data_IF_951611261394
#
_entry.id   IF_951611261394
#
_cell.length_a   1.000
_cell.length_b   1.000
_cell.length_c   1.000
_cell.angle_alpha   90.00
_cell.angle_beta   90.00
_cell.angle_gamma   90.00
#
_symmetry.space_group_name_H-M   'P 1'
#
loop_
_entity.id
_entity.type
_entity.pdbx_description
1 polymer ?
#
# COMPACT_ATOMS: atom_id res chain seq x y z
N UNK A 1 7.52 10.28 6.68
CA UNK A 1 6.56 9.95 5.94
C UNK A 1 5.02 9.78 5.81
N UNK A 2 4.00 10.42 5.76
CA UNK A 2 2.84 9.81 5.67
C UNK A 2 2.42 9.34 4.41
N UNK A 3 1.95 8.05 5.30
CA UNK A 3 1.75 6.85 4.38
C UNK A 3 0.95 7.00 3.01
N UNK A 4 -0.06 8.16 3.37
CA UNK A 4 -0.32 8.38 1.77
C UNK A 4 -0.09 9.29 0.60
N UNK A 5 1.12 9.82 0.70
CA UNK A 5 2.52 10.04 0.04
C UNK A 5 3.81 9.05 -0.29
N UNK A 6 3.66 8.05 0.60
CA UNK A 6 4.48 7.50 0.43
C UNK A 6 4.04 6.16 -0.79
N UNK A 7 2.57 5.76 -0.63
CA UNK A 7 2.10 5.12 -1.73
C UNK A 7 1.79 5.75 -3.14
N UNK A 8 2.01 7.13 -3.41
CA UNK A 8 1.95 7.64 -4.43
C UNK A 8 3.25 8.17 -4.85
N UNK A 9 4.26 7.89 -3.92
CA UNK A 9 5.65 8.46 -4.73
C UNK A 9 6.03 6.96 -4.74
N UNK A 10 5.98 6.03 -4.21
CA UNK A 10 6.29 4.33 -4.07
C UNK A 10 5.46 3.80 -5.93
N UNK A 11 4.32 4.92 -6.17
CA UNK A 11 3.24 3.91 -7.31
C UNK A 11 3.01 2.96 -7.34
N UNK A 12 2.97 2.55 -5.57
CA UNK A 12 1.54 1.17 -5.51
C UNK A 12 0.54 1.91 -5.49
N UNK A 13 0.11 3.15 -5.20
CA UNK A 13 -1.46 3.55 -5.69
C UNK A 13 -0.78 4.92 -6.57
N UNK A 14 -1.38 5.05 -8.08
CA UNK A 14 -0.93 5.96 -8.71
C UNK A 14 -1.17 7.62 -8.16
N UNK A 15 -2.43 7.82 -7.68
CA UNK A 15 -2.89 9.19 -7.67
C UNK A 15 -2.85 9.46 -5.72
N UNK A 16 -2.39 10.05 -5.05
CA UNK A 16 -2.50 10.45 -3.71
C UNK A 16 -3.91 10.01 -3.11
N UNK A 17 -4.70 11.04 -3.91
CA UNK A 17 -6.05 10.86 -3.40
C UNK A 17 -6.93 9.64 -3.68
N UNK A 18 -6.61 8.54 -4.18
CA UNK A 18 -6.90 7.60 -4.29
C UNK A 18 -6.56 6.40 -3.07
N UNK A 19 -5.32 6.74 -2.45
CA UNK A 19 -4.66 6.25 -1.97
C UNK A 19 -5.36 6.86 -0.52
N UNK A 20 -5.36 8.24 -0.68
CA UNK A 20 -5.89 8.78 0.57
C UNK A 20 -7.78 8.30 1.01
N UNK A 21 -8.53 7.94 0.20
CA UNK A 21 -9.36 7.38 -0.29
C UNK A 21 -9.36 5.65 0.35
N UNK A 22 -9.03 5.32 0.10
CA UNK A 22 -8.74 3.92 0.46
C UNK A 22 -8.07 3.59 1.60
N UNK A 23 -7.23 4.52 2.08
CA UNK A 23 -6.87 4.54 3.72
C UNK A 23 -8.01 4.99 4.65
N UNK A 24 -8.68 5.58 4.31
CA UNK A 24 -10.09 6.12 4.89
C UNK A 24 -11.02 5.24 5.13
N UNK A 25 -11.02 4.14 4.09
CA UNK A 25 -11.52 3.07 4.09
C UNK A 25 -11.57 1.83 4.70
N UNK A 26 -10.29 2.21 5.75
CA UNK A 26 -9.42 1.14 6.31
C UNK A 26 -9.44 0.04 5.47
N UNK A 27 -8.59 0.25 4.29
CA UNK A 27 -8.09 -0.83 3.49
C UNK A 27 -6.63 -1.39 3.70
N UNK A 28 -5.90 -0.55 4.42
CA UNK A 28 -4.40 -0.14 4.61
C UNK A 28 -4.49 -1.13 5.99
N UNK A 29 -3.05 -1.85 6.32
CA UNK A 29 -2.67 -1.71 7.56
C UNK A 29 -0.86 -1.55 7.88
N UNK A 30 -1.01 -1.48 9.10
CA UNK A 30 0.94 -0.91 9.21
C UNK A 30 1.25 -1.81 10.20
N UNK A 31 2.10 -2.56 10.34
CA UNK A 31 2.14 -3.43 10.91
C UNK A 31 1.13 -4.17 12.19
N UNK A 32 0.32 -4.96 11.28
CA UNK A 32 -1.08 -5.13 11.33
C UNK A 32 -2.16 -4.54 12.10
N UNK A 33 -2.10 -3.05 12.16
CA UNK A 33 -2.84 -1.80 12.50
C UNK A 33 -3.36 -1.48 11.70
N UNK A 34 -5.47 -0.76 11.55
CA UNK A 34 -5.44 -0.14 10.50
C UNK A 34 -4.87 0.88 10.57
N UNK A 35 -4.38 1.63 9.18
CA UNK A 35 -3.54 2.75 9.24
C UNK A 35 -4.55 3.83 8.23
N UNK A 36 -4.16 5.39 8.68
CA UNK A 36 -4.99 6.20 8.32
C UNK A 36 -3.94 7.44 7.35
N UNK A 37 -4.91 8.31 6.77
CA UNK A 37 -3.90 8.39 5.81
C UNK A 37 -2.62 9.18 5.79
N UNK A 38 -2.86 10.15 7.17
CA UNK A 38 -1.75 10.78 7.87
C UNK A 38 -0.82 9.58 8.57
N UNK A 39 -1.17 8.53 8.47
CA UNK A 39 -0.10 7.60 9.56
C UNK A 39 1.01 7.73 9.20
N UNK A 40 2.19 7.60 9.91
CA UNK A 40 3.71 7.63 9.54
C UNK A 40 4.00 6.67 8.96
N UNK A 41 4.78 6.57 8.09
CA UNK A 41 5.68 5.10 7.73
C UNK A 41 7.45 5.31 7.71
N UNK A 42 7.67 4.18 8.36
CA UNK A 42 9.54 4.37 8.43
C UNK A 42 9.77 2.96 7.32
N UNK A 43 11.03 2.87 7.05
CA UNK A 43 11.61 2.36 6.82
C UNK A 43 11.90 0.48 7.80
N UNK A 44 11.27 -0.54 7.02
CA UNK A 44 11.00 -1.76 7.73
C UNK A 44 9.38 -1.72 7.96
N UNK A 45 8.99 -0.65 7.68
CA UNK A 45 7.28 -1.14 8.79
C UNK A 45 6.81 -1.93 7.27
N UNK A 46 5.49 -3.01 7.97
CA UNK A 46 5.22 -3.60 6.69
C UNK A 46 3.68 -3.55 6.61
N UNK A 47 3.39 -3.11 5.39
CA UNK A 47 1.64 -2.58 4.93
C UNK A 47 1.52 -4.07 4.02
N UNK A 48 0.17 -3.48 4.44
CA UNK A 48 -0.59 -4.69 3.74
C UNK A 48 -1.93 -3.98 3.25
N UNK A 49 -2.43 -4.08 1.94
CA UNK A 49 -3.09 -3.80 1.45
C UNK A 49 -4.20 -4.90 0.85
N UNK A 50 -5.85 -4.18 1.27
CA UNK A 50 -7.00 -5.57 0.82
C UNK A 50 -7.43 -4.78 0.22
N UNK A 51 -7.64 -4.99 -1.30
CA UNK A 51 -8.64 -4.37 -2.37
C UNK A 51 -9.31 -5.51 -2.91
N UNK A 52 -10.59 -5.75 -2.67
CA UNK A 52 -11.16 -6.84 -3.05
C UNK A 52 -10.78 -8.14 -2.88
N UNK A 53 -10.32 -8.70 -4.30
CA UNK A 53 -9.86 -10.01 -4.04
C UNK A 53 -8.62 -10.05 -3.89
N UNK A 54 -8.08 -8.81 -4.03
CA UNK A 54 -6.23 -8.79 -3.87
C UNK A 54 -6.18 -8.49 -2.67
N UNK A 55 -4.61 -9.41 -2.22
CA UNK A 55 -4.15 -8.88 -0.79
C UNK A 55 -2.65 -8.77 -1.26
N UNK A 56 -1.92 -7.48 -1.21
CA UNK A 56 -0.54 -7.37 -1.57
C UNK A 56 0.00 -6.82 0.09
N UNK A 57 1.34 -7.30 0.33
CA UNK A 57 2.03 -7.37 1.50
C UNK A 57 3.27 -6.83 1.51
N UNK A 58 3.63 -5.51 1.42
CA UNK A 58 4.96 -5.02 1.25
C UNK A 58 5.80 -4.45 2.35
N UNK A 59 7.24 -4.48 2.23
CA UNK A 59 8.29 -3.92 3.82
C UNK A 59 8.57 -2.62 2.86
N UNK A 60 8.66 -1.33 3.61
CA UNK A 60 9.24 -0.52 3.43
C UNK A 60 10.53 -0.48 3.19
N UNK A 61 11.23 0.18 1.85
CA UNK A 61 12.73 -0.12 2.09
C UNK A 61 13.43 1.03 1.97
N UNK A 62 12.67 2.29 1.88
CA UNK A 62 13.16 3.25 1.57
C UNK A 62 12.07 4.50 1.64
N UNK A 63 12.60 5.77 1.91
CA UNK A 63 11.79 7.08 2.31
C UNK A 63 12.61 7.43 0.99
N UNK A 64 11.35 8.14 0.12
CA UNK A 64 12.16 9.86 -0.56
C UNK A 64 11.23 10.18 -1.06
N UNK A 65 11.01 12.02 -0.64
CA UNK A 65 10.00 13.00 -1.19
C UNK A 65 9.70 12.51 -2.73
N UNK A 66 10.47 12.03 -3.56
CA UNK A 66 10.46 12.08 -4.80
C UNK A 66 11.23 10.77 -5.40
N UNK A 67 11.08 10.00 -6.31
CA UNK A 67 11.74 9.75 -7.14
C UNK A 67 11.11 9.40 -8.74
N UNK A 68 12.24 9.15 -9.45
CA UNK A 68 11.76 8.46 -11.11
C UNK A 68 10.90 7.46 -11.05
N UNK A 69 10.15 7.50 -11.90
CA UNK A 69 9.58 5.95 -12.38
C UNK A 69 10.13 5.08 -12.20
N UNK A 70 11.12 4.74 -12.97
CA UNK A 70 11.98 3.74 -12.69
C UNK A 70 13.00 3.47 -11.33
N UNK A 71 12.74 4.11 -10.28
CA UNK A 71 13.06 4.02 -8.96
C UNK A 71 12.49 3.85 -8.21
N UNK A 72 10.85 3.85 -8.45
CA UNK A 72 10.08 3.79 -7.55
C UNK A 72 10.20 2.31 -6.81
N UNK A 73 10.22 1.19 -7.90
CA UNK A 73 10.49 0.06 -6.82
C UNK A 73 11.30 -0.36 -6.01
N UNK A 74 12.14 0.22 -5.95
CA UNK A 74 13.22 0.84 -4.93
C UNK A 74 12.81 1.02 -3.63
N UNK A 75 11.54 1.37 -3.35
CA UNK A 75 10.90 1.92 -1.98
C UNK A 75 10.53 0.73 -1.02
N UNK A 76 10.29 -0.03 -1.91
CA UNK A 76 10.12 -1.74 -1.45
C UNK A 76 9.93 -2.85 -1.58
N UNK A 77 9.61 -3.60 -0.89
CA UNK A 77 9.69 -4.85 -1.34
C UNK A 77 8.18 -5.52 -1.16
N UNK A 78 7.97 -6.42 -2.18
CA UNK A 78 6.90 -7.38 -2.19
C UNK A 78 7.17 -8.45 -1.39
N UNK A 79 6.20 -9.07 0.04
CA UNK A 79 6.34 -10.01 0.71
C UNK A 79 5.59 -10.73 0.17
N UNK A 80 4.46 -10.76 -0.03
CA UNK A 80 3.11 -11.34 -0.55
C UNK A 80 2.50 -10.69 -1.44
N UNK A 81 2.02 -11.19 -2.53
CA UNK A 81 0.59 -10.78 -3.57
C UNK A 81 0.09 -11.95 -3.64
N UNK A 82 -1.55 -11.84 -3.04
CA UNK A 82 -1.81 -13.02 -2.90
C UNK A 82 -3.40 -12.71 -3.92
N UNK A 83 -4.13 -13.39 -4.50
CA UNK A 83 -5.29 -12.86 -4.87
C UNK A 83 -5.97 -14.13 -3.96
N UNK A 84 -7.27 -13.66 -3.48
CA UNK A 84 -7.88 -14.63 -2.75
C UNK A 84 -9.28 -14.75 -3.73
N UNK A 85 -9.03 -15.83 -3.53
CA UNK A 85 -10.31 -16.44 -4.03
C UNK A 85 -11.60 -16.89 -3.46
N UNK A 86 -12.83 -16.24 -3.65
CA UNK A 86 -13.90 -16.30 -3.28
C UNK A 86 -14.68 -16.19 -3.79
N UNK A 87 -15.85 -17.40 -3.19
CA UNK A 87 -17.04 -17.96 -3.69
C UNK A 87 -18.06 -17.21 -4.90
N UNK A 88 -18.00 -15.76 -4.23
CA UNK A 88 -19.35 -15.23 -4.50
C UNK A 88 -18.25 -14.45 -5.95
N UNK A 89 -17.22 -14.52 -6.48
CA UNK A 89 -16.11 -14.49 -7.64
C UNK A 89 -17.12 -15.17 -8.75
N UNK A 90 -17.56 -16.12 -8.93
CA UNK A 90 -18.00 -16.22 -9.42
C UNK A 90 -19.41 -16.58 -9.96
N UNK A 91 -20.46 -15.39 -8.88
CA UNK A 91 -21.58 -15.16 -8.99
C UNK A 91 -21.26 -13.82 -9.66
N UNK A 92 -20.57 -13.18 -9.60
CA UNK A 92 -20.48 -11.75 -10.19
C UNK A 92 -19.90 -11.86 -12.15
#
# INVERSE_FOLDING_TARGET
MRLDKYLKVSRIIKRRTVAKNLLDRGLFLINGKVAKPSSEVEVGDVVELSLGRHKITIKVKELAPYVKKEESINLYVVLSDEIIEVIYDEIS
#
